data_IF_777370101952
#
_entry.id   IF_777370101952
#
_cell.length_a   1.000
_cell.length_b   1.000
_cell.length_c   1.000
_cell.angle_alpha   90.00
_cell.angle_beta   90.00
_cell.angle_gamma   90.00
#
_symmetry.space_group_name_H-M   'P 1'
#
loop_
_entity.id
_entity.type
_entity.pdbx_description
1 polymer ?
#
# COMPACT_ATOMS: atom_id res chain seq x y z
N UNK A 1 8.19 -4.73 64.75
CA UNK A 1 6.79 -5.87 64.06
C UNK A 1 6.75 -5.26 63.24
N UNK A 2 7.10 -4.75 61.79
CA UNK A 2 6.14 -4.06 60.55
C UNK A 2 6.70 -4.37 59.37
N UNK A 3 7.89 -5.58 59.40
CA UNK A 3 8.38 -5.73 57.83
C UNK A 3 7.37 -6.76 57.29
N UNK A 4 6.06 -7.58 57.42
CA UNK A 4 5.17 -8.12 56.84
C UNK A 4 3.85 -7.68 56.48
N UNK A 5 3.59 -6.80 56.88
CA UNK A 5 3.00 -5.75 56.45
C UNK A 5 3.07 -5.06 55.04
N UNK A 6 4.42 -4.26 55.19
CA UNK A 6 4.86 -3.50 54.03
C UNK A 6 5.10 -4.86 52.73
N UNK A 7 5.56 -6.04 53.03
CA UNK A 7 5.49 -7.25 52.16
C UNK A 7 4.46 -7.05 51.52
N UNK A 8 3.31 -7.30 52.09
CA UNK A 8 1.66 -7.52 51.11
C UNK A 8 1.47 -6.86 50.55
N UNK A 9 1.55 -5.16 51.32
CA UNK A 9 1.46 -3.79 50.42
C UNK A 9 2.08 -3.95 49.18
N UNK A 10 3.43 -4.54 49.03
CA UNK A 10 4.41 -4.12 48.12
C UNK A 10 4.07 -5.31 46.91
N UNK A 11 3.63 -6.50 47.25
CA UNK A 11 3.15 -7.47 46.15
C UNK A 11 1.64 -7.48 45.54
N UNK A 12 0.78 -6.46 46.85
CA UNK A 12 -0.59 -6.14 46.00
C UNK A 12 -0.44 -4.81 44.88
N UNK A 13 0.54 -3.84 45.40
CA UNK A 13 0.85 -2.76 44.11
C UNK A 13 1.72 -3.31 43.05
N UNK A 14 2.45 -4.46 43.27
CA UNK A 14 2.79 -4.88 41.64
C UNK A 14 1.80 -5.63 40.72
N UNK A 15 1.08 -6.43 41.41
CA UNK A 15 0.41 -7.07 41.15
C UNK A 15 -1.21 -6.15 40.20
N UNK A 16 -1.28 -5.44 40.77
CA UNK A 16 -1.96 -4.43 40.36
C UNK A 16 -1.79 -3.80 39.68
N UNK A 17 -0.13 -3.14 39.31
CA UNK A 17 0.28 -3.06 37.99
C UNK A 17 0.17 -3.57 36.56
N UNK A 18 0.77 -5.04 37.53
CA UNK A 18 0.69 -5.91 36.19
C UNK A 18 -0.70 -5.95 35.45
N UNK A 19 -1.45 -6.22 36.25
CA UNK A 19 -2.75 -5.82 35.49
C UNK A 19 -2.88 -4.96 34.72
N UNK A 20 -3.10 -3.66 35.29
CA UNK A 20 -3.22 -2.32 34.45
C UNK A 20 -2.86 -2.39 32.99
N UNK A 21 -0.99 -2.99 33.09
CA UNK A 21 -0.42 -2.93 31.73
C UNK A 21 -1.07 -4.12 30.94
N UNK A 22 -1.27 -4.75 31.67
CA UNK A 22 -2.19 -6.12 30.50
C UNK A 22 -3.27 -5.31 30.34
N UNK A 23 -4.12 -4.82 31.06
CA UNK A 23 -5.46 -4.34 30.57
C UNK A 23 -5.30 -3.26 29.39
N UNK A 24 -4.37 -2.19 29.63
CA UNK A 24 -3.81 -1.21 28.75
C UNK A 24 -3.51 -1.88 27.16
N UNK A 25 -2.58 -2.93 27.43
CA UNK A 25 -1.85 -3.77 25.88
C UNK A 25 -3.51 -4.54 25.22
N UNK A 26 -4.41 -5.13 26.33
CA UNK A 26 -5.35 -5.73 25.11
C UNK A 26 -6.08 -4.69 24.65
N UNK A 27 -6.45 -3.31 25.50
CA UNK A 27 -7.40 -2.19 25.08
C UNK A 27 -6.07 -1.47 23.46
N UNK A 28 -5.47 -1.87 23.76
CA UNK A 28 -4.40 -1.37 22.66
C UNK A 28 -4.50 -1.52 21.80
N UNK A 29 -4.50 -3.24 21.54
CA UNK A 29 -4.77 -4.70 20.34
C UNK A 29 -6.33 -4.16 19.79
N UNK A 30 -7.17 -4.05 20.20
CA UNK A 30 -8.69 -3.87 20.13
C UNK A 30 -8.41 -2.63 18.67
N UNK A 31 -7.87 -2.11 19.12
CA UNK A 31 -7.87 -0.48 18.37
C UNK A 31 -7.27 -0.26 16.57
N UNK A 32 -6.53 -1.36 16.35
CA UNK A 32 -5.92 -1.32 14.98
C UNK A 32 -7.09 -2.38 13.67
N UNK A 33 -7.77 -2.99 14.10
CA UNK A 33 -8.67 -3.83 13.29
C UNK A 33 -10.02 -3.28 12.62
N UNK A 34 -10.23 -2.15 12.51
CA UNK A 34 -10.84 -1.26 12.21
C UNK A 34 -10.80 -0.94 10.68
N UNK A 35 -12.03 -1.89 10.52
CA UNK A 35 -11.82 -1.60 8.79
C UNK A 35 -12.94 0.00 8.55
N UNK A 36 -12.06 0.83 8.44
CA UNK A 36 -12.71 2.05 7.51
C UNK A 36 -13.67 2.17 6.80
N UNK A 37 -14.91 2.43 6.46
CA UNK A 37 -15.50 2.22 5.09
C UNK A 37 -14.65 3.45 4.48
N UNK A 38 -14.92 2.55 2.82
CA UNK A 38 -14.40 3.56 1.51
C UNK A 38 -15.47 5.02 1.28
N UNK A 39 -15.06 5.89 1.31
CA UNK A 39 -15.94 7.21 0.45
C UNK A 39 -16.16 6.91 -0.75
N UNK A 40 -15.79 5.87 -1.67
CA UNK A 40 -15.77 5.56 -2.56
C UNK A 40 -16.97 4.67 -3.47
N UNK A 41 -17.80 4.96 -3.89
CA UNK A 41 -19.40 4.72 -4.63
C UNK A 41 -18.61 2.93 -5.28
N UNK A 42 -17.86 2.76 -6.10
CA UNK A 42 -17.17 2.33 -6.83
C UNK A 42 -17.92 1.84 -8.29
N UNK A 43 -18.68 3.04 -8.56
CA UNK A 43 -19.47 3.04 -9.86
C UNK A 43 -19.55 3.97 -10.59
N UNK A 44 -19.93 3.50 -12.07
CA UNK A 44 -19.84 4.51 -13.44
C UNK A 44 -18.61 4.86 -13.92
N UNK A 45 -17.53 5.12 -13.31
CA UNK A 45 -16.00 5.33 -13.13
C UNK A 45 -14.99 4.96 -12.75
N UNK A 46 -13.42 5.35 -13.15
CA UNK A 46 -12.57 4.88 -12.28
C UNK A 46 -12.21 6.16 -11.33
N UNK A 47 -12.60 7.13 -11.66
CA UNK A 47 -12.86 8.23 -10.84
C UNK A 47 -13.46 8.65 -9.17
N UNK A 48 -14.18 7.22 -9.58
CA UNK A 48 -14.95 7.29 -7.85
C UNK A 48 -14.56 5.74 -7.36
N UNK A 49 -13.38 5.47 -7.87
CA UNK A 49 -13.11 4.34 -7.13
C UNK A 49 -11.86 4.32 -6.17
N UNK A 50 -11.13 3.51 -5.51
CA UNK A 50 -10.04 3.81 -4.80
C UNK A 50 -8.93 3.86 -6.04
N UNK A 51 -8.52 3.54 -7.06
CA UNK A 51 -7.86 3.71 -8.15
C UNK A 51 -7.81 5.32 -8.56
N UNK A 52 -8.83 6.23 -8.45
CA UNK A 52 -8.72 7.67 -8.38
C UNK A 52 -7.34 8.34 -8.09
N UNK A 53 -6.28 8.15 -8.53
CA UNK A 53 -5.54 9.35 -7.86
C UNK A 53 -5.16 10.19 -8.10
N UNK A 54 -5.60 11.11 -8.84
CA UNK A 54 -5.85 12.06 -8.51
C UNK A 54 -6.28 13.13 -7.54
N UNK A 55 -6.56 12.45 -6.79
CA UNK A 55 -8.13 13.02 -5.84
C UNK A 55 -7.45 13.04 -4.42
N UNK A 56 -7.41 14.39 -3.67
CA UNK A 56 -7.37 14.05 -2.66
C UNK A 56 -8.90 13.50 -1.64
N UNK A 57 -8.15 13.05 -0.75
CA UNK A 57 -9.26 12.21 0.06
C UNK A 57 -9.71 12.57 1.43
N UNK A 58 -8.58 13.54 1.86
CA UNK A 58 -8.12 14.27 3.24
C UNK A 58 -8.34 15.27 3.28
N UNK A 59 -9.11 16.78 2.77
CA UNK A 59 -8.70 18.21 3.01
C UNK A 59 -7.71 18.54 3.03
N UNK A 60 -7.69 20.10 3.22
CA UNK A 60 -6.27 20.50 3.06
C UNK A 60 -5.12 19.81 3.52
N UNK A 61 -4.95 19.48 4.46
CA UNK A 61 -3.64 18.42 4.81
C UNK A 61 -3.38 17.06 3.91
N UNK A 62 -4.61 16.86 3.31
CA UNK A 62 -4.33 15.94 2.29
C UNK A 62 -3.27 15.97 0.97
N UNK A 63 -3.38 17.42 0.81
CA UNK A 63 -3.16 18.11 -0.57
C UNK A 63 -1.78 18.18 -0.24
N UNK A 64 -1.27 18.56 0.73
CA UNK A 64 0.14 18.60 1.21
C UNK A 64 0.89 17.35 1.74
N UNK A 65 0.30 16.13 1.67
CA UNK A 65 0.53 14.81 2.12
C UNK A 65 0.83 14.09 0.56
N UNK A 66 -0.19 14.52 -0.17
CA UNK A 66 0.15 13.82 -1.65
C UNK A 66 1.38 14.35 -2.13
N UNK A 67 1.18 15.54 -2.49
CA UNK A 67 2.64 16.21 -2.71
C UNK A 67 4.02 15.08 -2.61
N UNK A 68 4.26 15.26 -0.98
CA UNK A 68 5.07 14.19 -0.62
C UNK A 68 5.28 12.96 -0.35
N UNK A 69 3.90 12.12 -0.75
CA UNK A 69 3.95 10.74 -1.03
C UNK A 69 3.53 10.03 -2.73
N UNK A 70 3.02 11.05 -3.53
CA UNK A 70 2.87 10.42 -5.14
C UNK A 70 2.67 11.84 -5.88
N UNK A 71 3.23 11.62 -6.89
CA UNK A 71 3.37 12.93 -8.19
C UNK A 71 1.68 13.13 -7.96
N UNK A 72 1.20 14.56 -8.14
CA UNK A 72 0.20 15.25 -8.35
C UNK A 72 0.09 15.82 -10.08
N UNK A 73 -0.64 14.73 -10.33
CA UNK A 73 -0.83 14.29 -11.99
C UNK A 73 -1.82 15.30 -13.24
N UNK A 74 -3.11 15.77 -12.21
CA UNK A 74 -3.95 16.22 -11.94
C UNK A 74 -5.09 15.21 -13.43
N UNK A 75 -4.27 14.16 -13.49
CA UNK A 75 -5.14 13.14 -14.62
C UNK A 75 -5.59 11.70 -14.09
N UNK A 76 -6.35 11.25 -13.89
CA UNK A 76 -6.46 10.18 -13.48
C UNK A 76 -5.90 9.08 -14.48
N UNK A 77 -5.92 9.10 -15.42
CA UNK A 77 -5.40 8.06 -15.92
C UNK A 77 -3.95 7.45 -16.37
N UNK A 78 -3.07 8.38 -16.36
CA UNK A 78 -1.92 8.28 -16.32
C UNK A 78 -0.97 7.80 -15.64
N UNK A 79 -1.69 7.74 -14.25
CA UNK A 79 -1.27 6.44 -13.62
C UNK A 79 -0.88 5.08 -14.07
N UNK A 80 -1.38 5.08 -14.74
CA UNK A 80 -2.13 3.61 -15.42
C UNK A 80 -1.73 3.48 -16.96
N UNK A 81 -1.97 4.52 -17.60
CA UNK A 81 -1.56 4.39 -19.14
C UNK A 81 -1.42 5.58 -19.79
N UNK A 82 -0.91 5.50 -20.86
CA UNK A 82 0.11 6.85 -21.69
C UNK A 82 -0.40 6.62 -23.34
N UNK A 83 -0.79 7.75 -23.63
CA UNK A 83 -0.82 7.81 -25.09
C UNK A 83 0.12 6.94 -26.32
N UNK A 84 1.68 7.16 -25.85
CA UNK A 84 2.51 6.67 -27.09
C UNK A 84 3.35 6.31 -25.68
N UNK A 85 4.56 5.54 -26.19
CA UNK A 85 5.70 5.02 -25.90
C UNK A 85 5.55 4.11 -24.32
N UNK A 86 4.29 3.44 -24.40
CA UNK A 86 3.95 2.21 -23.71
C UNK A 86 4.76 1.36 -22.79
N UNK A 87 4.15 0.55 -22.10
CA UNK A 87 5.35 -1.16 -21.73
C UNK A 87 4.79 -2.10 -22.74
N UNK A 88 5.54 -2.14 -23.64
CA UNK A 88 4.96 -3.07 -24.78
C UNK A 88 5.19 -4.69 -24.27
N UNK A 89 5.97 -4.98 -22.86
CA UNK A 89 5.99 -6.39 -21.85
C UNK A 89 4.38 -6.21 -21.44
N UNK A 90 3.63 -5.43 -21.12
CA UNK A 90 2.77 -5.42 -20.30
C UNK A 90 1.74 -6.22 -20.94
N UNK A 91 0.66 -6.81 -20.22
CA UNK A 91 -0.67 -7.17 -20.87
C UNK A 91 -1.72 -6.25 -20.41
N UNK A 92 -1.85 -5.14 -20.92
CA UNK A 92 -2.64 -4.15 -20.39
C UNK A 92 -2.69 -2.94 -21.64
N UNK A 93 -3.63 -2.40 -22.53
CA UNK A 93 -3.67 -1.27 -23.39
C UNK A 93 -2.88 -0.10 -22.76
N UNK A 94 -1.34 0.07 -23.71
CA UNK A 94 -1.01 1.32 -23.75
C UNK A 94 -0.31 1.86 -21.85
N UNK A 95 -0.05 0.70 -21.07
CA UNK A 95 0.50 0.58 -20.04
C UNK A 95 1.35 1.48 -19.74
N UNK A 96 1.27 2.81 -18.58
CA UNK A 96 1.98 3.22 -18.16
C UNK A 96 3.38 3.36 -17.09
N UNK A 97 3.45 2.12 -16.99
CA UNK A 97 4.22 1.79 -15.81
C UNK A 97 5.12 0.53 -16.14
N UNK A 98 6.78 0.35 -15.45
CA UNK A 98 7.41 -1.22 -15.76
C UNK A 98 6.40 -2.08 -15.03
N UNK A 99 6.51 -2.96 -15.52
CA UNK A 99 6.26 -4.27 -14.63
C UNK A 99 7.65 -5.00 -14.60
N UNK A 100 7.66 -5.08 -13.01
CA UNK A 100 9.21 -5.55 -12.72
C UNK A 100 9.43 -7.31 -12.28
N UNK A 101 10.61 -7.98 -12.96
CA UNK A 101 10.60 -9.10 -12.51
C UNK A 101 10.25 -9.55 -10.94
N UNK A 102 9.55 -10.42 -10.71
CA UNK A 102 9.62 -10.32 -9.52
C UNK A 102 8.79 -11.77 -9.23
N UNK A 103 9.27 -12.98 -8.34
CA UNK A 103 9.05 -13.77 -7.74
C UNK A 103 7.92 -13.96 -7.28
N UNK A 104 6.77 -14.64 -7.54
CA UNK A 104 5.51 -14.76 -6.72
C UNK A 104 5.22 -16.15 -6.36
N UNK A 105 5.41 -16.07 -4.92
CA UNK A 105 4.40 -17.33 -4.48
C UNK A 105 3.50 -17.46 -4.67
N UNK A 106 2.51 -18.53 -4.95
CA UNK A 106 1.47 -19.16 -5.40
C UNK A 106 0.93 -20.17 -4.50
N UNK A 107 -0.07 -20.33 -4.13
CA UNK A 107 -0.87 -20.78 -3.35
C UNK A 107 -0.60 -22.66 -3.45
N UNK A 108 -0.43 -22.70 -4.73
CA UNK A 108 0.54 -24.46 -5.60
C UNK A 108 1.27 -24.19 -4.44
N UNK A 109 2.52 -23.63 -4.71
CA UNK A 109 3.85 -23.74 -3.41
C UNK A 109 3.74 -24.00 -2.45
N UNK A 110 2.77 -23.52 -1.72
CA UNK A 110 2.06 -23.53 -0.27
C UNK A 110 1.88 -24.58 0.34
N UNK A 111 1.53 -25.98 -0.92
CA UNK A 111 0.90 -27.26 -0.41
C UNK A 111 -0.59 -27.01 0.39
N UNK A 112 -1.23 -26.33 -0.51
CA UNK A 112 -2.45 -25.89 0.04
C UNK A 112 -3.35 -27.41 -0.18
N UNK A 113 -3.85 -27.83 0.78
CA UNK A 113 -4.77 -29.26 0.46
C UNK A 113 -6.18 -28.98 0.52
N UNK A 114 -6.96 -27.86 0.42
CA UNK A 114 -7.94 -27.36 0.25
C UNK A 114 -8.19 -26.91 -1.04
N UNK A 115 -6.97 -26.19 -1.47
CA UNK A 115 -7.25 -26.01 -3.44
C UNK A 115 -7.28 -26.70 -4.39
N UNK A 116 -8.56 -27.12 -4.84
CA UNK A 116 -9.13 -27.97 -5.54
C UNK A 116 -8.78 -27.63 -7.30
N UNK A 117 -8.52 -26.00 -7.89
CA UNK A 117 -8.03 -26.01 -8.99
C UNK A 117 -6.52 -25.67 -9.20
N UNK A 118 -5.86 -25.76 -10.17
CA UNK A 118 -4.98 -25.74 -11.59
C UNK A 118 -4.34 -23.86 -10.86
N UNK A 119 -3.77 -23.78 -10.57
CA UNK A 119 -3.19 -22.47 -10.46
C UNK A 119 -1.88 -22.40 -11.52
N UNK A 120 -1.90 -21.49 -12.03
CA UNK A 120 -0.50 -21.55 -12.66
C UNK A 120 0.97 -20.87 -12.20
N UNK A 121 2.21 -21.39 -12.18
CA UNK A 121 2.93 -21.06 -11.26
C UNK A 121 3.31 -19.74 -11.28
N UNK A 122 3.00 -18.96 -12.05
CA UNK A 122 3.11 -17.67 -11.88
C UNK A 122 1.67 -16.52 -12.12
N UNK A 123 1.68 -15.33 -11.68
CA UNK A 123 0.32 -14.78 -12.21
C UNK A 123 0.17 -14.50 -13.67
N UNK A 124 -0.68 -14.48 -14.29
CA UNK A 124 -0.79 -14.07 -15.34
C UNK A 124 -0.55 -12.58 -15.91
N UNK A 125 -0.21 -12.30 -17.43
CA UNK A 125 0.05 -10.40 -17.51
C UNK A 125 -1.07 -9.38 -16.73
N UNK A 126 -2.39 -9.80 -17.27
CA UNK A 126 -3.35 -9.02 -16.18
C UNK A 126 -3.35 -9.30 -15.18
N UNK A 127 -2.79 -10.29 -14.11
CA UNK A 127 -2.63 -9.98 -12.65
C UNK A 127 -1.33 -8.75 -12.75
N UNK A 128 0.11 -9.61 -13.60
CA UNK A 128 1.35 -8.50 -13.35
C UNK A 128 1.00 -6.91 -13.45
N UNK A 129 -0.23 -6.62 -14.67
CA UNK A 129 -0.32 -5.16 -14.54
C UNK A 129 -1.13 -4.89 -12.86
N UNK A 130 -1.66 -5.41 -12.44
CA UNK A 130 -2.48 -4.99 -11.02
C UNK A 130 -1.32 -5.09 -9.97
N UNK A 131 -0.36 -6.00 -9.89
CA UNK A 131 0.76 -6.07 -9.40
C UNK A 131 1.56 -5.35 -9.36
N UNK A 132 1.97 -4.77 -9.96
CA UNK A 132 2.89 -3.73 -10.64
C UNK A 132 2.49 -2.21 -9.93
N UNK A 133 0.95 -2.13 -9.64
CA UNK A 133 0.59 -0.93 -8.50
C UNK A 133 1.30 -1.87 -6.92
N UNK A 134 0.37 -2.78 -6.46
CA UNK A 134 0.10 -3.82 -5.14
C UNK A 134 1.36 -4.53 -4.41
N UNK A 135 2.33 -4.83 -5.75
CA UNK A 135 3.43 -5.47 -5.31
C UNK A 135 4.43 -5.08 -3.94
N UNK A 136 4.14 -3.89 -4.21
CA UNK A 136 5.03 -2.27 -2.87
C UNK A 136 6.33 -2.42 -3.57
N UNK A 137 6.78 -2.80 -4.26
CA UNK A 137 8.09 -2.80 -4.63
C UNK A 137 7.96 -1.70 -5.80
N UNK A 138 7.19 -1.38 -6.39
CA UNK A 138 7.33 0.51 -7.11
C UNK A 138 6.22 1.20 -6.63
N UNK A 139 6.69 2.43 -6.48
CA UNK A 139 6.71 3.51 -6.34
C UNK A 139 5.29 3.54 -7.26
N UNK A 140 3.70 3.76 -6.55
CA UNK A 140 2.53 4.26 -7.39
C UNK A 140 2.14 5.17 -7.77
N UNK A 141 3.48 6.18 -8.01
CA UNK A 141 3.64 7.70 -8.98
C UNK A 141 4.93 7.22 -9.84
N UNK A 142 5.46 6.67 -10.05
CA UNK A 142 6.04 5.28 -10.53
C UNK A 142 5.54 5.65 -12.39
N UNK A 143 5.65 6.08 -12.88
CA UNK A 143 5.23 6.26 -14.54
C UNK A 143 6.37 6.34 -15.17
N UNK A 144 6.20 5.50 -16.61
CA UNK A 144 6.99 5.71 -18.09
C UNK A 144 7.05 7.28 -18.40
N UNK A 145 5.82 7.53 -18.69
CA UNK A 145 5.15 8.98 -19.57
C UNK A 145 4.72 9.89 -18.32
N UNK A 146 5.25 10.95 -18.03
CA UNK A 146 4.54 11.66 -17.58
C UNK A 146 3.43 12.67 -18.21
N UNK A 147 2.41 13.27 -17.70
CA UNK A 147 0.95 13.86 -18.46
C UNK A 147 2.07 15.41 -18.93
N UNK A 148 0.87 15.82 -20.12
CA UNK A 148 1.18 16.96 -20.58
C UNK A 148 3.05 16.72 -22.10
N UNK A 149 2.71 18.16 -22.62
CA UNK A 149 3.91 17.88 -23.83
C UNK A 149 5.03 17.33 -23.49
N UNK A 150 5.55 16.95 -22.14
CA UNK A 150 6.74 16.81 -22.03
C UNK A 150 7.50 17.78 -21.03
N UNK A 151 6.87 18.45 -20.67
CA UNK A 151 7.37 19.79 -19.13
C UNK A 151 7.54 18.40 -17.78
N UNK A 152 8.81 18.29 -17.81
CA UNK A 152 9.27 17.59 -16.61
C UNK A 152 9.11 18.76 -15.72
N UNK A 153 7.94 18.59 -14.80
CA UNK A 153 8.32 19.35 -13.46
C UNK A 153 9.13 18.25 -12.55
N UNK A 154 10.36 18.90 -12.96
CA UNK A 154 11.97 18.09 -11.71
C UNK A 154 11.03 16.98 -11.56
N UNK A 155 11.36 15.89 -11.86
CA UNK A 155 11.65 14.67 -11.30
C UNK A 155 12.24 15.03 -9.80
N UNK A 156 11.88 14.34 -8.75
CA UNK A 156 12.40 14.51 -7.43
C UNK A 156 12.85 13.06 -7.93
N UNK A 157 13.83 12.92 -8.56
CA UNK A 157 15.16 11.95 -8.90
C UNK A 157 15.92 11.91 -7.49
N UNK A 158 14.91 10.97 -6.65
CA UNK A 158 16.06 10.72 -5.77
C UNK A 158 16.91 10.03 -6.01
N UNK A 159 18.25 10.65 -5.78
CA UNK A 159 19.63 10.72 -6.39
C UNK A 159 19.66 9.23 -6.22
N UNK A 160 19.59 8.14 -7.40
CA UNK A 160 20.08 6.75 -7.68
C UNK A 160 21.71 7.03 -7.51
N UNK A 161 22.54 6.98 -6.22
CA UNK A 161 23.67 6.68 -6.30
C UNK A 161 24.62 5.57 -6.97
N UNK A 162 25.25 5.24 -7.90
CA UNK A 162 25.18 4.29 -8.04
C UNK A 162 26.19 3.05 -7.10
N UNK A 163 25.39 1.77 -6.72
CA UNK A 163 26.45 1.21 -6.05
C UNK A 163 27.79 0.95 -6.98
N UNK A 164 28.76 1.29 -6.64
CA UNK A 164 30.19 0.41 -7.06
C UNK A 164 30.33 -0.78 -5.98
#
# INVERSE_FOLDING_TARGET
>A
MNISLDKNRSSRRTSQLLIVMAACTVLTQLAWAQSFPSSYTNTGSIANTRHNLSMLVLGAQGAALHNGVRNQYEEVCVYCHTPHGANQTATAPLWNRTIKVTNYQTYNELGTTSLTQDVADTPGGASLACLSCHDGQTAIDSIINMPGSGMACSARQLPRTPRS
#
